data_IF_401562518634
#
_entry.id   IF_401562518634
#
_cell.length_a   1.000
_cell.length_b   1.000
_cell.length_c   1.000
_cell.angle_alpha   90.00
_cell.angle_beta   90.00
_cell.angle_gamma   90.00
#
_symmetry.space_group_name_H-M   'P 1'
#
loop_
_entity.id
_entity.type
_entity.pdbx_description
1 polymer ?
#
# COMPACT_ATOMS: atom_id res chain seq x y z
N UNK A 1 5.68 1.23 19.84
CA UNK A 1 7.09 0.71 19.56
C UNK A 1 7.63 0.31 17.98
N UNK A 2 6.80 -0.46 17.06
CA UNK A 2 6.91 -0.42 16.08
C UNK A 2 6.70 0.28 14.82
N UNK A 3 6.02 1.57 15.48
CA UNK A 3 5.64 2.39 14.42
C UNK A 3 7.13 3.42 14.23
N UNK A 4 7.96 3.75 15.22
CA UNK A 4 8.95 4.09 15.53
C UNK A 4 10.15 3.18 14.38
N UNK A 5 10.14 2.26 14.41
CA UNK A 5 11.59 1.48 14.33
C UNK A 5 11.81 1.63 12.65
N UNK A 6 11.07 2.02 12.27
CA UNK A 6 11.23 1.92 10.71
C UNK A 6 11.53 3.05 10.24
N UNK A 7 11.17 4.30 10.80
CA UNK A 7 12.03 5.46 10.61
C UNK A 7 12.91 5.57 11.01
N UNK A 8 13.53 4.90 12.22
CA UNK A 8 14.88 4.72 13.10
C UNK A 8 15.73 4.32 12.46
N UNK A 9 15.80 3.08 11.83
CA UNK A 9 16.67 2.74 10.34
C UNK A 9 16.92 3.43 9.45
N UNK A 10 15.86 3.98 8.54
CA UNK A 10 16.18 4.84 7.78
C UNK A 10 16.63 6.18 7.57
N UNK A 11 17.07 6.53 9.00
CA UNK A 11 17.35 8.20 9.40
C UNK A 11 18.93 7.84 9.78
N UNK A 12 19.49 6.24 10.01
CA UNK A 12 20.98 6.33 11.03
C UNK A 12 22.00 7.49 10.41
N UNK A 13 21.87 7.84 9.35
CA UNK A 13 23.03 8.69 9.08
C UNK A 13 22.89 10.23 9.18
N UNK A 14 21.33 10.51 9.71
CA UNK A 14 21.59 11.99 10.16
C UNK A 14 21.16 12.13 11.83
N UNK A 15 21.75 10.83 12.36
CA UNK A 15 21.47 10.64 14.04
C UNK A 15 22.75 11.58 14.58
N UNK A 16 22.68 12.30 14.88
CA UNK A 16 23.43 13.10 15.81
C UNK A 16 23.03 13.01 17.69
N UNK A 17 22.81 12.58 18.17
CA UNK A 17 22.07 12.38 19.69
C UNK A 17 20.62 12.61 19.29
N UNK A 18 19.48 12.18 19.03
CA UNK A 18 18.17 11.62 18.55
C UNK A 18 17.66 11.55 17.73
N UNK A 19 16.35 11.30 17.43
CA UNK A 19 16.02 10.87 15.81
C UNK A 19 15.11 12.50 15.67
N UNK A 20 15.64 12.99 14.46
CA UNK A 20 15.46 13.66 13.45
C UNK A 20 13.73 13.65 13.40
N UNK A 21 12.86 14.03 14.18
CA UNK A 21 11.65 13.71 14.16
C UNK A 21 10.78 14.86 12.65
N UNK A 22 11.63 15.71 11.98
CA UNK A 22 11.39 16.83 10.85
C UNK A 22 11.54 15.49 9.76
N UNK A 23 12.47 14.55 9.49
CA UNK A 23 12.66 14.25 8.32
C UNK A 23 12.57 12.46 8.63
N UNK A 24 11.51 11.85 10.06
CA UNK A 24 11.72 10.75 10.22
C UNK A 24 10.32 9.81 9.40
N UNK A 25 10.88 9.01 8.64
CA UNK A 25 9.79 8.10 7.93
C UNK A 25 8.67 7.73 8.60
N UNK A 26 7.62 8.37 8.45
CA UNK A 26 6.31 7.91 9.30
C UNK A 26 5.62 6.54 8.82
N UNK A 27 5.64 5.94 7.41
CA UNK A 27 4.86 4.93 7.12
C UNK A 27 6.21 4.09 6.20
N UNK A 28 5.95 2.96 7.18
CA UNK A 28 6.83 1.41 6.63
C UNK A 28 5.95 -0.06 6.84
N UNK A 29 7.08 -0.89 6.09
CA UNK A 29 6.80 -2.36 5.96
C UNK A 29 5.93 -2.85 7.47
N UNK A 30 6.66 -2.45 8.35
CA UNK A 30 6.09 -2.50 9.96
C UNK A 30 4.92 -2.27 10.30
N UNK A 31 4.65 -0.94 10.07
CA UNK A 31 3.65 0.19 10.45
C UNK A 31 2.18 -0.39 9.67
N UNK A 32 2.69 -0.99 7.80
CA UNK A 32 1.57 -1.52 7.03
C UNK A 32 1.09 -2.70 7.58
N UNK A 33 2.00 -3.33 8.26
CA UNK A 33 1.45 -4.85 8.63
C UNK A 33 0.76 -4.31 9.79
N UNK A 34 1.00 -3.61 10.86
CA UNK A 34 0.57 -3.78 12.07
C UNK A 34 -0.85 -3.35 11.99
N UNK A 35 -0.64 -2.13 11.17
CA UNK A 35 -1.98 -1.53 10.41
C UNK A 35 -2.88 -2.66 10.12
N UNK A 36 -2.84 -3.41 9.14
CA UNK A 36 -3.47 -4.70 8.51
C UNK A 36 -3.62 -5.19 9.43
N UNK A 37 -2.56 -6.26 10.24
CA UNK A 37 -3.19 -7.09 11.22
C UNK A 37 -4.34 -6.30 12.18
N UNK A 38 -3.57 -5.56 12.91
CA UNK A 38 -4.93 -4.88 13.89
C UNK A 38 -6.21 -4.34 12.96
N UNK A 39 -6.60 -4.33 12.06
CA UNK A 39 -7.59 -3.98 11.39
C UNK A 39 -8.32 -4.89 11.08
N UNK A 40 -7.70 -6.24 10.71
CA UNK A 40 -8.27 -7.64 10.19
C UNK A 40 -8.95 -8.53 11.53
N UNK A 41 -7.96 -8.15 12.81
CA UNK A 41 -8.11 -8.78 14.35
C UNK A 41 -9.30 -8.16 15.00
N UNK A 42 -9.54 -6.47 14.53
CA UNK A 42 -10.50 -6.15 14.82
C UNK A 42 -11.93 -6.35 14.18
N UNK A 43 -11.69 -6.68 12.50
CA UNK A 43 -13.04 -7.31 11.85
C UNK A 43 -13.42 -8.71 12.89
N UNK A 44 -12.52 -9.20 12.68
CA UNK A 44 -12.81 -10.93 13.48
C UNK A 44 -13.68 -10.78 14.64
N UNK A 45 -13.30 -9.41 15.78
CA UNK A 45 -13.90 -9.78 16.93
C UNK A 45 -15.21 -9.13 16.99
N UNK A 46 -15.26 -8.13 16.07
CA UNK A 46 -16.39 -7.33 15.95
C UNK A 46 -17.24 -7.89 14.59
N UNK A 47 -17.46 -8.32 13.62
CA UNK A 47 -17.64 -8.63 12.61
C UNK A 47 -18.39 -10.07 12.52
N UNK A 48 -17.68 -10.83 13.70
CA UNK A 48 -17.94 -12.11 13.37
C UNK A 48 -19.58 -12.39 13.71
N UNK A 49 -19.80 -13.26 13.09
CA UNK A 49 -21.49 -13.41 12.83
C UNK A 49 -21.91 -14.44 13.98
N UNK A 50 -22.88 -14.32 14.70
CA UNK A 50 -23.28 -15.16 15.93
C UNK A 50 -22.97 -16.75 15.57
N UNK A 51 -22.84 -17.63 16.42
CA UNK A 51 -22.85 -18.82 16.55
C UNK A 51 -23.75 -19.82 16.15
N UNK A 52 -24.40 -19.67 15.34
CA UNK A 52 -25.00 -20.93 14.72
C UNK A 52 -24.08 -22.11 14.17
N UNK A 53 -24.70 -23.11 14.23
CA UNK A 53 -23.71 -24.46 14.10
C UNK A 53 -23.14 -24.31 12.62
N UNK A 54 -21.94 -24.41 12.32
CA UNK A 54 -21.16 -24.34 11.65
C UNK A 54 -21.54 -26.32 10.76
N UNK A 55 -23.30 -26.11 10.26
CA UNK A 55 -23.53 -27.02 9.06
C UNK A 55 -22.67 -27.48 8.15
N UNK A 56 -22.47 -28.60 7.84
CA UNK A 56 -21.52 -29.03 6.54
C UNK A 56 -21.35 -28.61 5.56
N UNK A 57 -21.96 -27.06 5.07
CA UNK A 57 -22.25 -26.61 3.82
C UNK A 57 -21.20 -25.11 3.77
N UNK A 58 -20.28 -25.18 2.92
CA UNK A 58 -19.40 -23.57 2.90
C UNK A 58 -20.36 -22.44 2.26
N UNK A 59 -21.60 -22.47 2.44
CA UNK A 59 -22.88 -21.17 2.00
C UNK A 59 -22.82 -20.54 3.81
N UNK A 60 -22.86 -21.47 4.69
CA UNK A 60 -22.25 -21.29 6.25
C UNK A 60 -21.77 -20.14 6.58
N UNK A 61 -20.08 -20.70 6.02
CA UNK A 61 -18.95 -19.66 6.05
C UNK A 61 -18.99 -18.39 5.62
N UNK A 62 -19.28 -18.26 4.79
CA UNK A 62 -19.78 -17.54 3.43
C UNK A 62 -20.86 -16.48 4.63
N UNK A 63 -21.63 -16.70 5.03
CA UNK A 63 -22.83 -16.15 5.62
C UNK A 63 -22.45 -15.65 6.91
N UNK A 64 -21.60 -16.44 7.55
CA UNK A 64 -20.87 -16.15 8.79
C UNK A 64 -20.10 -14.66 8.50
N UNK A 65 -18.93 -14.94 7.35
CA UNK A 65 -18.51 -13.72 7.39
C UNK A 65 -18.54 -12.73 6.52
N UNK A 66 -19.97 -12.33 5.44
CA UNK A 66 -20.36 -11.60 4.82
C UNK A 66 -20.00 -10.21 5.13
N UNK A 67 -20.01 -10.10 6.53
CA UNK A 67 -19.47 -8.30 6.92
C UNK A 67 -18.45 -8.13 6.91
N UNK A 68 -17.07 -8.97 6.55
CA UNK A 68 -15.85 -8.93 6.99
C UNK A 68 -15.48 -8.54 5.39
N UNK A 69 -16.06 -9.65 4.32
CA UNK A 69 -16.28 -9.84 2.43
C UNK A 69 -16.37 -8.48 2.20
N UNK A 70 -17.52 -7.97 3.21
CA UNK A 70 -18.24 -6.27 2.60
C UNK A 70 -17.48 -5.55 2.67
N UNK A 71 -16.37 -5.39 3.92
CA UNK A 71 -15.05 -4.34 4.12
C UNK A 71 -14.59 -4.67 3.16
N UNK A 72 -13.79 -5.50 3.18
CA UNK A 72 -13.08 -5.85 2.00
C UNK A 72 -13.21 -5.41 0.85
N UNK A 73 -14.53 -5.48 0.22
CA UNK A 73 -15.21 -5.05 -0.96
C UNK A 73 -15.56 -3.42 -1.00
N UNK A 74 -15.70 -3.13 0.00
CA UNK A 74 -15.72 -1.17 0.19
C UNK A 74 -14.31 -0.53 0.20
N UNK A 75 -13.24 -1.39 0.88
CA UNK A 75 -12.25 -0.71 0.47
C UNK A 75 -11.32 -0.71 -0.58
N UNK A 76 -11.58 -2.05 -1.15
CA UNK A 76 -11.16 -2.32 -2.63
C UNK A 76 -11.97 -1.15 -3.34
N UNK A 77 -13.19 -0.71 -3.18
CA UNK A 77 -13.55 0.43 -4.41
C UNK A 77 -13.59 1.53 -3.94
N UNK A 78 -12.73 2.11 -2.92
CA UNK A 78 -12.97 3.06 -2.15
C UNK A 78 -10.97 3.31 -2.89
N UNK A 79 -10.33 2.18 -2.79
CA UNK A 79 -9.04 2.84 -3.40
C UNK A 79 -9.10 2.47 -4.47
N UNK A 80 -9.93 1.97 -5.46
CA UNK A 80 -9.81 1.75 -7.19
C UNK A 80 -10.55 3.54 -7.23
N UNK A 81 -11.60 3.40 -6.90
CA UNK A 81 -12.33 4.89 -6.99
C UNK A 81 -11.24 6.48 -6.84
N UNK A 82 -10.16 6.21 -5.76
CA UNK A 82 -9.06 7.12 -5.10
C UNK A 82 -8.33 7.51 -6.17
N UNK A 83 -8.09 6.20 -7.13
CA UNK A 83 -6.46 5.85 -7.86
C UNK A 83 -7.10 6.32 -9.33
N UNK A 84 -8.41 6.07 -9.82
CA UNK A 84 -8.77 6.13 -11.01
C UNK A 84 -9.57 7.51 -11.59
N UNK A 85 -10.19 8.28 -10.02
CA UNK A 85 -11.01 9.49 -10.29
C UNK A 85 -10.46 10.78 -9.94
N UNK A 86 -9.44 10.71 -8.99
CA UNK A 86 -8.60 11.79 -8.17
C UNK A 86 -7.93 12.24 -9.94
N UNK A 87 -7.69 13.80 -9.41
CA UNK A 87 -6.98 14.01 -11.07
C UNK A 87 -5.67 15.24 -9.86
N UNK A 88 -4.41 14.90 -10.42
CA UNK A 88 -2.77 14.99 -9.92
C UNK A 88 -2.61 16.18 -10.31
N UNK A 89 -2.47 17.83 -9.70
CA UNK A 89 -2.22 18.78 -10.18
C UNK A 89 -0.86 18.61 -10.30
N UNK A 90 -0.23 19.31 -11.18
CA UNK A 90 1.33 19.57 -11.45
C UNK A 90 2.19 20.32 -10.02
N UNK A 91 3.42 19.44 -9.82
CA UNK A 91 3.85 20.05 -8.45
C UNK A 91 5.16 19.76 -8.33
N UNK A 92 5.83 20.41 -7.57
CA UNK A 92 7.18 20.70 -7.28
C UNK A 92 8.10 19.84 -5.92
N UNK A 93 9.06 19.79 -6.24
CA UNK A 93 9.75 18.96 -4.74
C UNK A 93 11.29 19.51 -5.07
N UNK A 94 12.41 19.62 -3.86
CA UNK A 94 13.40 20.39 -3.74
C UNK A 94 14.05 18.92 -3.59
N UNK A 95 15.16 18.48 -3.65
CA UNK A 95 16.36 17.97 -4.09
C UNK A 95 17.53 18.55 -3.07
N UNK A 96 18.16 18.21 -2.21
CA UNK A 96 19.81 18.82 -1.27
C UNK A 96 20.92 18.15 -2.34
N UNK A 97 21.35 18.86 -3.40
CA UNK A 97 22.34 18.76 -4.27
C UNK A 97 23.70 17.95 -3.33
N UNK A 98 24.43 17.09 -3.84
CA UNK A 98 25.92 16.80 -2.77
C UNK A 98 26.21 18.44 -2.37
N UNK A 99 26.38 19.23 -3.52
CA UNK A 99 26.84 21.07 -3.27
C UNK A 99 26.11 21.77 -2.56
N UNK A 100 25.39 21.71 -1.92
CA UNK A 100 24.69 21.95 -0.84
C UNK A 100 23.37 22.94 -1.09
N UNK A 101 23.24 22.91 -2.66
CA UNK A 101 22.42 23.98 -3.44
C UNK A 101 21.22 23.01 -3.67
N UNK A 102 19.95 23.40 -3.60
CA UNK A 102 18.40 23.05 -3.80
C UNK A 102 18.21 23.21 -4.66
N UNK A 103 17.80 22.39 -5.51
CA UNK A 103 17.08 22.29 -7.00
C UNK A 103 15.89 21.75 -6.96
N UNK A 104 15.29 22.73 -7.42
CA UNK A 104 13.85 22.43 -7.58
C UNK A 104 13.22 21.85 -9.11
N UNK A 105 12.62 20.77 -8.36
CA UNK A 105 12.02 20.10 -9.84
C UNK A 105 10.60 19.77 -9.86
N UNK A 106 9.97 20.03 -11.11
CA UNK A 106 9.12 20.35 -11.71
C UNK A 106 7.86 19.03 -12.32
N UNK A 107 7.36 18.19 -11.44
CA UNK A 107 6.45 17.24 -12.02
C UNK A 107 5.61 17.82 -12.70
N UNK A 108 5.14 17.63 -14.12
CA UNK A 108 3.70 17.82 -14.53
C UNK A 108 3.54 16.49 -15.15
N UNK A 109 1.76 16.88 -14.47
CA UNK A 109 0.85 15.64 -14.57
C UNK A 109 -0.22 15.97 -15.08
N UNK A 110 -0.89 15.65 -16.26
CA UNK A 110 -1.94 16.13 -17.33
C UNK A 110 -3.22 14.97 -17.77
N UNK A 111 -3.01 14.14 -16.32
CA UNK A 111 -3.88 12.99 -16.96
C UNK A 111 -4.75 12.14 -15.86
N UNK A 112 -6.05 12.45 -15.46
CA UNK A 112 -6.77 12.11 -14.60
C UNK A 112 -6.87 10.41 -14.33
N UNK A 113 -6.17 9.91 -13.08
CA UNK A 113 -6.42 8.37 -12.82
C UNK A 113 -4.40 7.92 -13.73
N UNK A 114 -3.74 8.82 -13.84
CA UNK A 114 -2.79 8.22 -14.44
C UNK A 114 -2.06 7.86 -12.95
N UNK A 115 -1.33 6.16 -13.53
CA UNK A 115 -0.54 5.75 -11.98
C UNK A 115 0.54 5.56 -12.52
N UNK A 116 1.38 6.43 -13.55
CA UNK A 116 2.91 6.61 -13.48
C UNK A 116 3.23 7.14 -12.29
N UNK A 117 4.91 6.63 -11.95
CA UNK A 117 5.34 8.04 -11.19
C UNK A 117 5.33 9.34 -10.88
N UNK A 118 5.23 9.78 -10.07
CA UNK A 118 5.17 10.76 -9.78
C UNK A 118 3.81 11.94 -10.04
N UNK A 119 2.86 11.02 -10.89
CA UNK A 119 1.28 11.76 -10.83
C UNK A 119 0.30 10.73 -10.73
N UNK A 120 0.63 9.90 -9.36
CA UNK A 120 -0.59 8.77 -9.24
C UNK A 120 -1.22 9.79 -7.71
N UNK A 121 -2.28 9.26 -7.68
CA UNK A 121 -3.88 9.64 -6.67
C UNK A 121 -2.47 9.34 -5.18
N UNK A 122 -2.34 8.04 -5.03
CA UNK A 122 -1.52 7.42 -3.78
C UNK A 122 -0.16 8.43 -3.48
N UNK A 123 0.64 8.74 -4.56
CA UNK A 123 1.47 9.54 -4.23
C UNK A 123 1.36 11.13 -4.01
N UNK A 124 0.02 11.45 -4.19
CA UNK A 124 -0.52 12.40 -3.87
C UNK A 124 -0.95 12.47 -3.08
N UNK A 125 -1.74 11.32 -1.95
CA UNK A 125 -2.08 11.40 -0.93
C UNK A 125 -1.42 11.54 0.20
N UNK A 126 -0.46 10.75 -0.25
CA UNK A 126 1.21 10.61 0.98
C UNK A 126 1.72 11.61 0.74
N UNK A 127 2.12 12.41 -0.07
CA UNK A 127 2.82 13.86 0.11
C UNK A 127 1.89 14.84 1.01
N UNK A 128 0.74 14.59 0.48
CA UNK A 128 -0.45 15.93 1.18
C UNK A 128 -0.46 15.35 2.81
N UNK A 129 -0.68 14.05 3.19
CA UNK A 129 -1.39 14.01 4.37
C UNK A 129 -0.04 14.12 5.45
N UNK A 130 0.98 12.95 5.30
CA UNK A 130 2.18 12.58 5.49
C UNK A 130 3.34 14.07 5.47
N UNK A 131 3.63 14.49 4.20
CA UNK A 131 4.54 15.90 4.00
C UNK A 131 5.70 15.14 3.14
N UNK A 132 6.04 15.55 2.74
CA UNK A 132 7.47 15.55 1.47
C UNK A 132 8.42 14.92 2.24
N UNK A 133 8.41 15.68 3.19
CA UNK A 133 9.89 15.10 4.17
C UNK A 133 9.70 13.55 4.75
N UNK A 134 8.34 13.34 5.07
CA UNK A 134 8.32 12.34 5.95
C UNK A 134 8.17 10.83 4.75
N UNK A 135 8.19 10.83 3.49
CA UNK A 135 8.72 9.52 2.57
C UNK A 135 9.74 9.10 2.54
N UNK A 136 9.66 7.94 1.45
CA UNK A 136 10.76 7.65 1.23
C UNK A 136 11.34 8.21 0.08
N UNK A 137 12.75 8.50 0.38
CA UNK A 137 13.72 9.04 -1.15
C UNK A 137 14.45 8.32 -1.89
N UNK A 138 14.08 6.80 -1.66
CA UNK A 138 14.54 5.94 -2.63
C UNK A 138 13.53 5.10 -3.16
N UNK A 139 12.95 5.83 -3.56
CA UNK A 139 11.45 4.69 -4.39
C UNK A 139 12.30 3.89 -4.96
N UNK A 140 11.37 2.70 -5.87
CA UNK A 140 12.06 1.53 -6.62
C UNK A 140 12.16 1.74 -8.26
N UNK A 141 11.38 2.74 -8.47
CA UNK A 141 11.66 3.56 -9.82
C UNK A 141 12.68 3.80 -10.54
N UNK A 142 14.34 4.25 -9.01
CA UNK A 142 15.09 5.26 -9.38
C UNK A 142 15.99 3.85 -9.82
N UNK A 143 15.66 2.83 -10.20
CA UNK A 143 16.49 1.68 -10.37
C UNK A 143 15.70 1.01 -11.84
N UNK A 144 15.07 1.94 -12.35
CA UNK A 144 14.16 2.11 -14.17
C UNK A 144 15.74 2.25 -15.13
N UNK A 145 15.64 1.87 -16.13
CA UNK A 145 16.08 2.27 -17.51
C UNK A 145 15.79 3.83 -17.81
N UNK A 146 14.94 4.43 -17.19
CA UNK A 146 14.76 6.11 -17.38
C UNK A 146 15.52 6.58 -16.17
N UNK A 147 15.57 6.60 -15.40
CA UNK A 147 16.39 7.00 -13.75
C UNK A 147 17.57 6.16 -13.79
N UNK A 148 17.96 5.44 -14.08
CA UNK A 148 19.59 4.86 -14.09
C UNK A 148 20.21 4.29 -15.29
N UNK A 149 21.20 4.45 -15.46
CA UNK A 149 22.19 4.01 -16.56
C UNK A 149 23.09 3.13 -15.98
N UNK A 150 22.79 2.57 -14.55
CA UNK A 150 23.40 1.16 -14.00
C UNK A 150 21.92 0.14 -13.88
N UNK A 151 20.44 0.11 -15.06
CA UNK A 151 19.56 -0.18 -14.52
C UNK A 151 20.08 -2.15 -14.66
N UNK A 152 19.52 -3.15 -13.55
CA UNK A 152 18.46 -2.66 -12.75
C UNK A 152 19.06 -2.29 -11.34
N UNK A 153 20.15 -1.69 -11.23
CA UNK A 153 20.78 -1.17 -9.97
C UNK A 153 21.18 0.57 -9.98
N UNK A 154 20.89 1.07 -9.06
CA UNK A 154 21.16 2.74 -8.71
C UNK A 154 22.14 2.70 -9.18
N UNK A 155 21.83 3.88 -9.74
CA UNK A 155 23.15 4.82 -10.72
C UNK A 155 23.31 5.94 -10.61
N UNK A 156 23.84 6.73 -11.73
CA UNK A 156 23.59 8.14 -11.73
C UNK A 156 22.85 7.93 -12.97
N UNK A 157 22.12 9.20 -12.80
CA UNK A 157 20.91 9.72 -13.45
C UNK A 157 21.21 9.78 -15.23
N UNK A 158 20.80 9.35 -16.24
CA UNK A 158 20.89 10.09 -17.21
C UNK A 158 20.73 10.95 -17.67
N UNK A 159 21.30 11.75 -19.10
CA UNK A 159 21.15 13.13 -19.07
C UNK A 159 19.94 13.35 -19.37
N UNK A 160 18.77 12.54 -20.26
CA UNK A 160 17.58 12.85 -20.58
C UNK A 160 16.36 12.36 -19.51
N UNK A 161 17.19 12.25 -18.20
CA UNK A 161 15.50 11.58 -17.05
C UNK A 161 14.40 12.37 -17.16
N UNK A 162 13.13 11.62 -16.71
CA UNK A 162 13.02 12.63 -16.36
C UNK A 162 12.13 13.28 -15.25
N UNK A 163 11.37 14.18 -15.10
CA UNK A 163 11.85 15.08 -13.25
C UNK A 163 11.41 14.36 -12.09
N UNK A 164 10.30 13.52 -11.99
CA UNK A 164 9.96 12.68 -11.30
C UNK A 164 10.71 11.49 -11.00
N UNK A 165 12.20 11.01 -11.39
CA UNK A 165 12.89 10.08 -11.24
C UNK A 165 13.65 10.20 -9.78
N UNK A 166 13.89 11.29 -9.06
CA UNK A 166 14.23 11.81 -7.93
C UNK A 166 13.06 12.16 -6.65
N UNK A 167 11.64 11.95 -7.33
CA UNK A 167 11.08 12.42 -6.61
C UNK A 167 10.71 11.08 -5.43
N UNK A 168 10.27 12.01 -4.57
CA UNK A 168 9.93 11.01 -3.01
C UNK A 168 8.73 10.29 -3.09
N UNK A 169 8.31 9.12 -3.00
CA UNK A 169 7.38 8.33 -2.76
C UNK A 169 7.75 7.26 -2.16
N UNK A 170 6.48 6.98 -1.24
CA UNK A 170 6.11 6.14 -0.46
C UNK A 170 5.45 4.81 -0.91
N UNK A 171 5.79 3.27 -1.01
CA UNK A 171 5.23 2.33 -1.61
C UNK A 171 4.57 2.01 -0.49
N UNK A 172 4.80 2.08 0.60
CA UNK A 172 3.95 1.55 2.08
C UNK A 172 3.06 2.90 2.89
N UNK A 173 2.82 3.54 1.83
CA UNK A 173 1.90 4.85 2.25
C UNK A 173 0.75 4.68 2.95
N UNK A 174 -0.19 5.51 3.00
CA UNK A 174 -1.52 5.11 3.43
C UNK A 174 -2.47 4.39 2.70
N UNK A 175 -2.48 5.24 1.86
CA UNK A 175 -3.56 4.12 0.78
C UNK A 175 -3.35 2.47 -0.06
N UNK A 176 -2.11 2.98 0.18
CA UNK A 176 -1.53 1.11 -0.15
C UNK A 176 -1.79 0.01 0.97
N UNK A 177 -2.07 1.20 2.44
CA UNK A 177 -2.02 0.00 3.34
C UNK A 177 -3.66 0.19 3.35
N UNK A 178 -4.63 -0.02 2.50
CA UNK A 178 -5.79 -0.10 2.13
C UNK A 178 -6.00 -1.51 1.84
N UNK A 179 -5.13 -1.81 1.13
CA UNK A 179 -4.87 -2.66 0.06
C UNK A 179 -4.31 -3.98 0.92
N UNK A 180 -3.48 -3.48 1.82
CA UNK A 180 -2.47 -4.38 2.20
C UNK A 180 -3.56 -4.98 3.84
N UNK A 181 -4.70 -4.23 4.28
CA UNK A 181 -5.63 -4.75 4.57
C UNK A 181 -7.00 -5.92 4.38
N UNK A 182 -7.05 -5.56 2.80
CA UNK A 182 -7.85 -6.44 2.11
C UNK A 182 -7.29 -7.68 1.86
N UNK A 183 -6.10 -7.39 1.43
CA UNK A 183 -5.20 -8.59 1.43
C UNK A 183 -4.99 -9.51 2.89
N UNK A 184 -5.22 -9.07 4.19
CA UNK A 184 -4.93 -9.84 4.90
C UNK A 184 -5.94 -10.35 5.44
N UNK A 185 -7.73 -9.55 5.46
CA UNK A 185 -8.62 -10.18 5.40
C UNK A 185 -8.88 -11.35 4.58
N UNK A 186 -8.30 -11.43 3.45
CA UNK A 186 -8.40 -12.51 1.86
C UNK A 186 -7.65 -13.38 2.58
N UNK A 187 -6.47 -13.55 3.55
CA UNK A 187 -5.74 -14.39 3.93
C UNK A 187 -6.42 -14.58 5.37
N UNK A 188 -7.13 -14.73 6.07
CA UNK A 188 -8.19 -14.78 7.10
C UNK A 188 -9.30 -15.32 6.24
N UNK A 189 -9.44 -14.93 5.17
CA UNK A 189 -11.06 -16.02 4.31
C UNK A 189 -10.36 -17.51 4.73
N UNK A 190 -9.28 -17.85 3.75
CA UNK A 190 -8.69 -18.63 3.55
C UNK A 190 -8.12 -19.73 4.65
N UNK A 191 -7.72 -18.84 6.12
CA UNK A 191 -7.17 -19.43 6.76
C UNK A 191 -8.56 -19.93 7.81
N UNK A 192 -9.90 -19.52 7.59
CA UNK A 192 -11.25 -19.91 7.89
C UNK A 192 -11.41 -21.54 7.30
N UNK A 193 -11.28 -21.48 6.16
CA UNK A 193 -11.60 -22.48 5.06
C UNK A 193 -10.73 -23.77 5.20
N UNK A 194 -9.28 -23.49 5.59
CA UNK A 194 -8.31 -24.47 5.48
C UNK A 194 -8.76 -25.06 7.40
N UNK A 195 -9.30 -24.37 7.80
CA UNK A 195 -9.18 -24.70 9.57
C UNK A 195 -11.20 -25.56 9.94
N UNK A 196 -11.38 -25.32 8.57
CA UNK A 196 -13.09 -25.91 8.92
C UNK A 196 -13.16 -26.94 7.89
N UNK A 197 -12.38 -27.14 7.23
CA UNK A 197 -12.55 -27.94 6.02
C UNK A 197 -11.55 -29.61 6.44
N UNK A 198 -11.88 -30.65 6.30
CA UNK A 198 -11.00 -31.77 6.14
C UNK A 198 -10.55 -32.00 4.73
N UNK A 199 -11.28 -32.21 3.73
CA UNK A 199 -11.23 -32.85 2.92
C UNK A 199 -9.85 -31.73 2.05
N UNK A 200 -9.47 -32.14 1.29
CA UNK A 200 -8.19 -31.07 0.51
C UNK A 200 -8.80 -30.90 -0.64
N UNK A 201 -9.52 -31.96 -1.65
CA UNK A 201 -10.41 -31.24 -2.84
C UNK A 201 -11.19 -29.70 -2.37
N UNK A 202 -12.02 -29.90 -1.03
CA UNK A 202 -12.84 -29.24 -1.05
C UNK A 202 -12.62 -27.73 -0.66
N UNK A 203 -10.95 -27.96 0.12
CA UNK A 203 -10.38 -26.56 0.75
C UNK A 203 -10.09 -25.84 -0.52
N UNK A 204 -9.37 -26.43 -1.50
CA UNK A 204 -8.75 -26.05 -2.74
C UNK A 204 -10.25 -24.92 -3.91
N UNK A 205 -11.10 -25.30 -3.75
CA UNK A 205 -12.40 -25.16 -4.61
C UNK A 205 -12.84 -24.30 -4.11
N UNK A 206 -13.01 -24.22 -2.59
CA UNK A 206 -13.56 -22.99 -1.69
C UNK A 206 -12.55 -22.13 -1.73
N UNK A 207 -11.60 -22.05 -1.58
CA UNK A 207 -10.27 -21.27 -1.63
C UNK A 207 -10.43 -20.41 -2.87
N UNK A 208 -10.45 -21.63 -3.77
CA UNK A 208 -10.58 -20.83 -5.26
C UNK A 208 -12.00 -20.07 -5.49
N UNK A 209 -13.64 -20.54 -5.18
CA UNK A 209 -14.13 -19.78 -5.06
C UNK A 209 -14.23 -18.36 -4.11
N UNK A 210 -13.61 -18.47 -3.00
CA UNK A 210 -13.57 -17.10 -2.35
C UNK A 210 -12.80 -15.91 -3.01
N UNK A 211 -11.84 -16.87 -3.56
CA UNK A 211 -11.02 -15.59 -4.16
C UNK A 211 -11.26 -15.13 -5.56
N UNK A 212 -12.33 -15.83 -6.28
CA UNK A 212 -13.06 -15.44 -7.53
C UNK A 212 -13.77 -14.66 -6.97
N UNK A 213 -14.64 -14.68 -6.38
CA UNK A 213 -15.68 -13.97 -5.69
C UNK A 213 -15.14 -12.23 -5.80
N UNK A 214 -13.84 -12.31 -5.09
CA UNK A 214 -13.39 -11.10 -5.02
C UNK A 214 -12.98 -10.37 -6.40
N UNK A 215 -12.66 -11.48 -7.25
CA UNK A 215 -11.40 -11.22 -8.27
C UNK A 215 -13.43 -10.75 -9.48
N UNK A 216 -14.16 -11.80 -9.50
CA UNK A 216 -15.21 -11.01 -10.24
C UNK A 216 -15.92 -9.36 -9.64
N UNK A 217 -15.82 -9.11 -8.60
CA UNK A 217 -15.72 -7.73 -7.69
C UNK A 217 -15.11 -6.42 -8.38
N UNK A 218 -13.39 -7.28 -8.68
CA UNK A 218 -12.41 -6.69 -9.61
C UNK A 218 -12.98 -5.77 -11.06
N UNK A 219 -13.76 -6.79 -11.27
CA UNK A 219 -14.09 -6.39 -13.21
C UNK A 219 -15.32 -6.20 -13.13
N UNK A 220 -15.88 -6.11 -11.91
CA UNK A 220 -17.08 -4.91 -11.69
C UNK A 220 -17.41 -3.72 -11.47
N UNK A 221 -16.18 -3.78 -11.40
CA UNK A 221 -15.72 -2.07 -10.51
C UNK A 221 -14.85 -1.35 -11.65
#
# INVERSE_FOLDING_TARGET
MLCLEGGFFHSIHDLTYGVDVRNIRLMGILQRIAIAYLTAALCEIWLRGGASDIGAGGYTLIRRYHHQLFVGLVLTVTYTAVLYGMYVPDWEYAVTSQDTTLKHFMVKCGVRGATGPGCNAVGMIDRHVLGIQHLYTRPVYLRTVQCSINSPRNGPLPSNAPTWCEAPFDPEGLLSSLMAIVTCLTGLQIGHVIVHFKEHGERIVRCFNSISKLADSWILA
#
